data_IF_152243074644
#
_entry.id   IF_152243074644
#
_cell.length_a   1.000
_cell.length_b   1.000
_cell.length_c   1.000
_cell.angle_alpha   90.00
_cell.angle_beta   90.00
_cell.angle_gamma   90.00
#
_symmetry.space_group_name_H-M   'P 1'
#
loop_
_entity.id
_entity.type
_entity.pdbx_description
1 polymer ?
#
# COMPACT_ATOMS: atom_id res chain seq x y z
N UNK A 1 2.87 -9.08 -28.84
CA UNK A 1 2.80 -9.43 -28.01
C UNK A 1 1.38 -8.74 -26.98
N UNK A 2 0.16 -10.14 -26.90
CA UNK A 2 -1.27 -9.83 -26.75
C UNK A 2 -1.71 -9.25 -25.81
N UNK A 3 -1.01 -8.33 -25.03
CA UNK A 3 -0.98 -7.80 -23.71
C UNK A 3 -1.42 -6.63 -23.99
N UNK A 4 -2.52 -5.80 -23.49
CA UNK A 4 -2.86 -4.38 -23.72
C UNK A 4 -2.50 -3.55 -22.64
N UNK A 5 -1.88 -4.54 -21.62
CA UNK A 5 -1.47 -2.87 -20.31
C UNK A 5 0.30 -4.45 -19.60
N UNK A 6 1.50 -3.88 -19.98
CA UNK A 6 2.33 -4.20 -19.75
C UNK A 6 3.11 -3.34 -18.35
N UNK A 7 3.56 -3.54 -17.58
CA UNK A 7 4.16 -3.02 -16.20
C UNK A 7 5.39 -3.43 -16.33
N UNK A 8 6.12 -2.90 -15.62
CA UNK A 8 7.64 -2.96 -15.08
C UNK A 8 7.72 -2.86 -13.86
N UNK A 9 8.51 -3.32 -12.80
CA UNK A 9 8.99 -2.47 -11.63
C UNK A 9 10.25 -1.78 -11.88
N UNK A 10 10.72 -1.19 -10.93
CA UNK A 10 12.09 -0.76 -11.18
C UNK A 10 12.08 -0.30 -9.55
N UNK A 11 13.60 -1.19 -8.82
CA UNK A 11 13.85 -0.82 -7.65
C UNK A 11 14.81 0.18 -7.85
N UNK A 12 15.39 0.98 -6.91
CA UNK A 12 16.54 2.18 -6.71
C UNK A 12 17.11 2.11 -5.28
N UNK A 13 17.91 3.11 -5.32
CA UNK A 13 19.05 3.02 -3.71
C UNK A 13 19.45 1.93 -3.56
N UNK A 14 20.28 1.43 -4.85
CA UNK A 14 21.34 0.25 -4.41
C UNK A 14 22.74 0.39 -4.05
N UNK A 15 23.23 -0.29 -3.17
CA UNK A 15 24.58 -0.11 -2.75
C UNK A 15 25.43 0.34 -4.10
N UNK A 16 26.31 1.78 -3.94
CA UNK A 16 27.24 2.06 -4.60
C UNK A 16 26.27 2.72 -5.97
N UNK A 17 24.68 2.95 -5.74
CA UNK A 17 23.88 3.37 -7.05
C UNK A 17 23.94 4.97 -6.70
N UNK A 18 24.40 5.78 -7.69
CA UNK A 18 24.81 7.21 -7.92
C UNK A 18 23.57 7.40 -8.77
N UNK A 19 23.07 9.03 -8.77
CA UNK A 19 22.11 9.67 -9.27
C UNK A 19 22.19 9.50 -10.78
N UNK A 20 23.69 9.39 -11.30
CA UNK A 20 23.32 9.16 -13.09
C UNK A 20 23.18 7.94 -13.05
N UNK A 21 23.75 6.85 -12.62
CA UNK A 21 23.05 5.32 -12.58
C UNK A 21 21.70 4.78 -12.84
N UNK A 22 21.11 6.08 -11.99
CA UNK A 22 19.39 6.06 -11.89
C UNK A 22 19.56 6.43 -13.29
N UNK A 23 19.28 7.98 -13.57
CA UNK A 23 19.07 8.19 -15.17
C UNK A 23 19.35 7.50 -15.88
N UNK A 24 20.35 6.65 -16.09
CA UNK A 24 20.79 5.73 -17.16
C UNK A 24 19.92 4.45 -17.08
N UNK A 25 19.42 3.94 -16.17
CA UNK A 25 18.50 2.96 -15.96
C UNK A 25 16.65 3.60 -16.59
N UNK A 26 16.88 4.97 -15.89
CA UNK A 26 15.61 5.39 -16.14
C UNK A 26 15.16 5.71 -18.01
N UNK A 27 16.26 6.14 -18.43
CA UNK A 27 16.18 6.20 -20.22
C UNK A 27 16.16 5.03 -20.01
N UNK A 28 16.96 4.05 -20.21
CA UNK A 28 16.85 2.20 -20.74
C UNK A 28 15.35 2.04 -20.11
N UNK A 29 14.68 2.18 -19.20
CA UNK A 29 13.44 1.38 -19.42
C UNK A 29 12.33 1.87 -19.98
N UNK A 30 12.16 3.19 -20.36
CA UNK A 30 11.27 4.11 -21.12
C UNK A 30 11.59 3.90 -22.59
N UNK A 31 12.39 3.54 -22.93
CA UNK A 31 12.90 2.64 -24.72
C UNK A 31 11.99 1.44 -24.42
N UNK A 32 11.85 0.80 -23.19
CA UNK A 32 10.47 -0.17 -23.81
C UNK A 32 9.33 0.12 -23.84
N UNK A 33 9.19 1.18 -23.58
CA UNK A 33 7.65 2.19 -23.86
C UNK A 33 6.30 1.48 -22.77
N UNK A 34 6.80 0.79 -21.34
CA UNK A 34 5.58 0.14 -20.41
C UNK A 34 4.59 0.97 -20.53
N UNK A 35 3.13 0.57 -20.31
CA UNK A 35 2.35 1.34 -20.08
C UNK A 35 2.24 1.57 -18.58
N UNK A 36 2.80 0.91 -17.73
CA UNK A 36 3.18 1.43 -16.40
C UNK A 36 4.40 1.04 -15.60
N UNK A 37 5.13 1.88 -14.96
CA UNK A 37 6.18 2.34 -13.91
C UNK A 37 5.75 1.85 -12.40
N UNK A 38 6.24 0.68 -11.46
CA UNK A 38 5.96 0.78 -10.26
C UNK A 38 7.73 1.42 -9.52
N UNK A 39 7.86 1.85 -8.85
CA UNK A 39 9.11 2.70 -8.27
C UNK A 39 9.30 2.08 -6.60
N UNK A 40 10.02 1.64 -6.40
CA UNK A 40 10.42 1.02 -5.28
C UNK A 40 12.26 1.38 -4.61
N UNK A 41 12.17 2.20 -3.35
CA UNK A 41 13.17 2.35 -2.93
C UNK A 41 13.74 1.39 -1.85
N UNK A 42 14.63 0.68 -2.47
CA UNK A 42 15.55 -0.64 -1.47
C UNK A 42 15.27 -0.24 -0.37
N UNK A 43 14.46 -0.89 0.89
CA UNK A 43 14.60 -1.04 2.27
C UNK A 43 14.95 -1.92 2.56
N UNK A 44 16.05 -2.30 3.30
CA UNK A 44 16.56 -3.77 3.98
C UNK A 44 16.38 -4.00 5.06
N UNK A 45 15.51 -2.99 6.45
CA UNK A 45 15.55 -3.12 7.59
C UNK A 45 14.51 -4.80 7.47
N UNK A 46 15.00 -5.29 8.73
CA UNK A 46 14.45 -6.51 8.74
C UNK A 46 14.44 -7.59 8.26
N UNK A 47 15.01 -7.64 7.09
CA UNK A 47 15.84 -8.76 5.93
C UNK A 47 16.36 -9.61 6.75
N UNK A 48 16.49 -11.04 6.56
CA UNK A 48 17.34 -12.20 7.06
C UNK A 48 18.75 -11.73 7.12
N UNK A 49 19.05 -11.03 5.68
CA UNK A 49 20.09 -11.14 4.92
C UNK A 49 21.48 -9.96 4.95
N UNK A 50 20.18 -8.83 5.75
CA UNK A 50 20.77 -7.32 5.99
C UNK A 50 22.05 -7.29 6.25
N UNK A 51 22.57 -7.87 7.04
CA UNK A 51 23.92 -8.16 8.02
C UNK A 51 24.96 -8.33 6.42
N UNK A 52 24.65 -8.76 5.35
CA UNK A 52 25.05 -8.82 3.90
C UNK A 52 25.28 -7.80 3.16
N UNK A 53 24.09 -7.09 3.43
CA UNK A 53 23.95 -5.87 2.31
C UNK A 53 25.33 -5.06 2.22
N UNK A 54 25.91 -4.14 1.69
CA UNK A 54 26.47 -3.02 1.79
C UNK A 54 25.76 -1.88 2.17
N UNK A 55 26.20 -1.12 2.96
CA UNK A 55 25.52 0.18 3.07
C UNK A 55 24.81 0.92 1.82
N UNK A 56 23.78 1.22 2.24
CA UNK A 56 22.79 2.24 1.36
C UNK A 56 23.07 3.39 1.19
N UNK A 57 22.52 4.08 0.19
CA UNK A 57 22.68 5.62 -1.09
C UNK A 57 21.78 6.12 0.98
N UNK A 58 22.63 7.54 1.42
CA UNK A 58 22.00 8.53 2.42
C UNK A 58 20.74 8.52 2.03
N UNK A 59 19.79 8.55 3.05
CA UNK A 59 18.41 9.39 2.64
C UNK A 59 18.21 10.61 2.12
N UNK A 60 19.42 11.53 2.09
CA UNK A 60 19.46 12.62 1.03
C UNK A 60 19.34 12.48 -0.39
N UNK A 61 20.11 11.40 -0.99
CA UNK A 61 20.58 10.59 -2.12
C UNK A 61 19.19 9.87 -2.32
N UNK A 62 18.71 9.21 -1.47
CA UNK A 62 17.04 8.70 -2.02
C UNK A 62 15.98 9.69 -2.22
N UNK A 63 15.75 10.47 -1.82
CA UNK A 63 14.89 11.57 -1.47
C UNK A 63 15.39 12.09 -3.06
N UNK A 64 16.46 12.70 -3.38
CA UNK A 64 17.19 13.06 -4.82
C UNK A 64 16.80 12.43 -5.94
N UNK A 65 16.82 11.06 -5.47
CA UNK A 65 16.40 10.04 -6.42
C UNK A 65 15.12 10.07 -6.90
N UNK A 66 14.19 9.68 -5.65
CA UNK A 66 12.91 10.43 -5.52
C UNK A 66 12.21 10.80 -6.40
N UNK A 67 12.44 12.57 -6.20
CA UNK A 67 11.93 13.29 -6.59
C UNK A 67 12.48 13.35 -8.65
N UNK A 68 13.97 13.02 -8.48
CA UNK A 68 14.12 13.26 -10.01
C UNK A 68 13.02 11.75 -11.03
N UNK A 69 13.12 10.93 -10.36
CA UNK A 69 11.92 9.71 -10.71
C UNK A 69 10.65 10.26 -11.58
N UNK A 70 10.16 11.20 -10.29
CA UNK A 70 8.50 11.82 -10.21
C UNK A 70 8.82 12.49 -11.68
N UNK A 71 9.59 13.51 -11.62
CA UNK A 71 10.00 14.55 -12.64
C UNK A 71 10.21 13.73 -14.42
N UNK A 72 11.22 13.17 -14.30
CA UNK A 72 11.30 12.20 -15.27
C UNK A 72 10.60 11.32 -15.90
N UNK A 73 9.51 10.89 -15.18
CA UNK A 73 8.62 10.03 -15.78
C UNK A 73 7.27 10.92 -16.18
N UNK A 74 6.95 12.15 -15.57
CA UNK A 74 5.78 12.85 -15.90
C UNK A 74 6.42 13.80 -17.30
N UNK A 75 7.14 13.97 -17.48
CA UNK A 75 8.25 14.76 -18.37
C UNK A 75 7.51 13.76 -19.70
N UNK A 76 7.51 12.44 -19.37
CA UNK A 76 7.86 11.14 -20.64
C UNK A 76 6.54 10.58 -20.50
N UNK A 77 5.23 11.85 -20.14
CA UNK A 77 3.68 11.55 -19.97
C UNK A 77 3.13 10.21 -19.33
N UNK A 78 4.40 9.65 -18.34
CA UNK A 78 3.33 8.98 -16.88
C UNK A 78 2.87 10.00 -15.96
N UNK A 79 1.68 9.68 -15.33
CA UNK A 79 1.19 10.15 -14.41
C UNK A 79 1.35 8.75 -12.89
N UNK A 80 1.12 9.52 -12.25
CA UNK A 80 1.50 9.37 -10.36
C UNK A 80 -0.03 9.17 -10.42
N UNK A 81 -0.75 7.67 -10.21
CA UNK A 81 -1.95 7.55 -10.02
C UNK A 81 -1.77 6.96 -8.78
N UNK A 82 -1.06 6.23 -7.81
CA UNK A 82 -0.94 5.84 -6.53
C UNK A 82 0.67 6.08 -6.44
N UNK A 83 0.77 6.19 -4.86
CA UNK A 83 2.16 5.66 -4.91
C UNK A 83 2.69 4.51 -4.50
N UNK A 84 4.06 3.45 -5.11
CA UNK A 84 4.55 4.79 -5.95
C UNK A 84 4.58 4.70 -7.56
N UNK A 85 3.29 4.34 -7.86
CA UNK A 85 2.50 3.35 -8.96
C UNK A 85 2.55 4.71 -10.18
N UNK A 86 3.66 4.43 -11.60
CA UNK A 86 2.80 5.41 -12.79
C UNK A 86 2.79 4.57 -13.55
N UNK A 87 1.53 4.96 -14.51
CA UNK A 87 1.63 4.37 -16.11
C UNK A 87 1.12 5.79 -16.90
N UNK A 88 1.11 5.45 -18.37
CA UNK A 88 0.26 6.11 -19.17
C UNK A 88 -1.16 6.76 -18.79
N UNK A 89 -2.07 7.83 -19.42
CA UNK A 89 -3.20 7.84 -19.00
C UNK A 89 -4.28 6.97 -19.14
N UNK A 90 -5.14 6.22 -18.76
CA UNK A 90 -5.56 5.49 -19.25
C UNK A 90 -5.31 3.68 -19.08
N UNK A 91 -4.46 3.81 -18.59
CA UNK A 91 -3.24 2.83 -17.95
C UNK A 91 -3.10 2.46 -16.49
N UNK A 92 -3.86 2.69 -15.91
CA UNK A 92 -4.10 2.43 -14.71
C UNK A 92 -4.32 1.37 -14.22
N UNK A 93 -3.48 0.72 -13.58
CA UNK A 93 -3.47 -1.03 -12.74
C UNK A 93 -4.98 -1.18 -12.27
N UNK A 94 -5.35 -1.91 -12.00
CA UNK A 94 -6.98 -2.39 -11.60
C UNK A 94 -6.43 -3.05 -10.02
N UNK A 95 -5.87 -3.35 -10.37
CA UNK A 95 -5.31 -4.79 -9.19
C UNK A 95 -4.62 -3.14 -8.25
N UNK A 96 -3.96 -2.60 -9.11
CA UNK A 96 -3.56 -1.36 -7.23
C UNK A 96 -4.88 -0.77 -6.83
N UNK A 97 -5.54 -0.02 -8.11
CA UNK A 97 -6.73 0.72 -7.76
C UNK A 97 -7.79 -0.23 -7.02
N UNK A 98 -7.88 -1.24 -6.91
CA UNK A 98 -8.46 -1.98 -6.30
C UNK A 98 -8.34 -2.47 -4.61
N UNK A 99 -6.92 -2.41 -5.45
CA UNK A 99 -6.42 -2.75 -3.41
C UNK A 99 -6.57 -1.35 -2.85
N UNK A 100 -5.97 -0.09 -3.55
CA UNK A 100 -5.72 1.29 -2.80
C UNK A 100 -6.98 2.04 -3.00
N UNK A 101 -7.55 2.46 -3.77
CA UNK A 101 -8.36 3.01 -3.90
C UNK A 101 -9.67 3.38 -2.68
N UNK A 102 -9.82 4.47 -2.44
CA UNK A 102 -11.10 4.46 -1.32
C UNK A 102 -12.37 4.25 -1.99
N UNK A 103 -13.58 4.10 -1.43
CA UNK A 103 -13.64 2.73 -0.15
C UNK A 103 -12.77 1.83 -1.16
N UNK A 104 -12.27 0.65 -0.53
CA UNK A 104 -11.42 -0.32 -0.86
C UNK A 104 -12.47 -1.27 -1.47
N UNK A 105 -12.23 -1.64 -2.58
CA UNK A 105 -13.41 -3.23 -3.04
C UNK A 105 -13.13 -4.44 -2.39
N UNK A 106 -13.80 -5.10 -2.73
CA UNK A 106 -13.82 -6.37 -2.02
C UNK A 106 -12.67 -7.24 -2.58
N UNK A 107 -11.72 -7.24 -2.00
CA UNK A 107 -10.86 -8.67 -2.34
C UNK A 107 -10.18 -9.28 -1.76
N UNK A 108 -10.40 -10.79 -2.22
CA UNK A 108 -10.51 -11.70 -1.98
C UNK A 108 -8.97 -12.47 -1.90
N UNK A 109 -8.20 -12.91 -1.17
CA UNK A 109 -6.69 -13.61 -1.26
C UNK A 109 -7.12 -14.85 -0.98
N UNK A 110 -6.40 -15.34 -2.19
CA UNK A 110 -6.47 -17.40 -2.56
C UNK A 110 -4.96 -17.43 -2.68
N UNK A 111 -4.50 -19.14 -2.00
CA UNK A 111 -3.15 -19.21 -2.05
C UNK A 111 -2.31 -19.25 -1.00
N UNK A 112 -1.16 -19.80 -0.34
CA UNK A 112 -0.46 -19.74 0.57
C UNK A 112 0.17 -18.27 0.89
N UNK A 113 -0.04 -17.68 1.93
CA UNK A 113 0.25 -15.87 2.40
C UNK A 113 -0.81 -14.92 1.70
N UNK A 114 -1.52 -15.66 0.90
CA UNK A 114 -2.32 -13.89 0.42
C UNK A 114 -3.16 -13.59 1.31
N UNK A 115 -3.38 -12.30 1.03
CA UNK A 115 -4.23 -11.46 2.35
C UNK A 115 -5.81 -10.94 1.37
N UNK A 116 -6.43 -11.26 1.90
CA UNK A 116 -7.77 -10.56 1.87
C UNK A 116 -7.70 -9.34 2.13
N UNK A 117 -7.69 -8.14 1.44
CA UNK A 117 -7.60 -6.69 2.22
C UNK A 117 -8.88 -6.16 2.59
N UNK A 118 -9.87 -6.88 1.75
CA UNK A 118 -11.40 -6.87 2.57
C UNK A 118 -12.56 -7.32 2.11
N UNK A 119 -13.07 -8.26 2.98
CA UNK A 119 -14.23 -9.02 2.38
C UNK A 119 -15.39 -8.84 4.26
N UNK A 120 -16.39 -8.37 3.71
CA UNK A 120 -17.76 -8.30 4.27
C UNK A 120 -17.33 -7.66 6.02
N UNK A 121 -16.51 -6.68 5.61
CA UNK A 121 -16.07 -5.87 6.85
C UNK A 121 -14.83 -6.65 7.69
N UNK A 122 -14.05 -7.57 6.77
CA UNK A 122 -13.10 -8.44 7.36
C UNK A 122 -11.63 -7.97 6.83
N UNK A 123 -10.69 -8.37 7.37
CA UNK A 123 -9.62 -8.55 6.82
C UNK A 123 -9.10 -9.86 7.24
N UNK A 124 -7.94 -10.73 6.52
CA UNK A 124 -7.38 -11.71 6.96
C UNK A 124 -6.20 -12.27 6.01
N UNK A 125 -5.42 -12.87 6.39
CA UNK A 125 -4.03 -13.71 5.79
C UNK A 125 -4.22 -14.73 6.04
N UNK A 126 -4.07 -15.62 4.70
CA UNK A 126 -3.60 -17.05 4.46
C UNK A 126 -2.73 -17.62 5.53
N UNK A 127 -2.19 -18.79 5.54
CA UNK A 127 -1.27 -19.30 6.12
C UNK A 127 -0.10 -19.16 5.28
N UNK A 128 1.13 -19.20 5.44
CA UNK A 128 2.43 -18.59 4.65
C UNK A 128 2.97 -20.16 3.77
N UNK A 129 2.96 -21.06 4.73
CA UNK A 129 3.55 -22.71 4.52
C UNK A 129 2.32 -23.05 3.29
N UNK A 130 3.40 -23.69 2.24
CA UNK A 130 2.40 -23.65 0.96
C UNK A 130 2.14 -25.18 1.74
N UNK A 131 2.87 -26.18 2.06
CA UNK A 131 2.25 -27.76 2.87
C UNK A 131 1.30 -27.39 3.72
N UNK A 132 1.61 -26.43 5.00
CA UNK A 132 0.45 -26.30 5.94
C UNK A 132 -0.88 -25.82 5.12
N UNK A 133 -0.90 -24.78 4.11
CA UNK A 133 -2.17 -24.10 3.45
C UNK A 133 -2.97 -25.23 2.65
N UNK A 134 -2.21 -26.19 2.10
CA UNK A 134 -2.67 -27.58 1.23
C UNK A 134 -3.30 -28.34 2.26
N UNK A 135 -2.40 -28.71 3.71
CA UNK A 135 -3.05 -29.65 4.30
C UNK A 135 -4.53 -28.87 5.40
N UNK A 136 -4.57 -28.30 5.41
CA UNK A 136 -5.54 -27.26 6.02
C UNK A 136 -6.84 -27.23 5.36
N UNK A 137 -6.58 -26.81 4.31
CA UNK A 137 -7.58 -27.18 2.89
C UNK A 137 -8.16 -28.75 2.54
N UNK A 138 -7.12 -29.32 2.54
CA UNK A 138 -7.44 -31.05 2.78
C UNK A 138 -8.15 -31.77 3.86
N UNK A 139 -7.86 -31.51 5.12
CA UNK A 139 -8.44 -31.55 6.76
C UNK A 139 -9.97 -30.61 6.60
N UNK A 140 -10.18 -30.12 5.10
CA UNK A 140 -11.62 -29.33 5.22
C UNK A 140 -11.53 -28.05 6.38
N UNK A 141 -10.09 -27.12 6.09
CA UNK A 141 -10.44 -25.69 6.93
C UNK A 141 -10.18 -24.74 6.26
N UNK A 142 -10.80 -23.60 6.53
CA UNK A 142 -10.35 -22.22 6.38
C UNK A 142 -9.24 -21.84 6.25
N UNK A 143 -7.30 -22.31 5.44
CA UNK A 143 -6.56 -21.88 5.47
C UNK A 143 -5.52 -20.74 6.18
N UNK A 144 -6.26 -19.90 7.01
CA UNK A 144 -5.98 -18.36 7.57
C UNK A 144 -5.82 -18.09 8.54
N UNK A 145 -4.50 -17.69 8.68
CA UNK A 145 -3.67 -17.73 10.29
C UNK A 145 -3.95 -16.50 11.04
N UNK A 146 -4.00 -15.05 10.45
CA UNK A 146 -4.64 -13.72 11.38
C UNK A 146 -5.72 -13.53 10.43
N UNK A 147 -6.60 -12.47 11.51
CA UNK A 147 -7.58 -11.94 10.84
C UNK A 147 -8.42 -10.73 11.82
N UNK A 148 -9.38 -9.55 11.14
CA UNK A 148 -9.69 -8.96 11.85
C UNK A 148 -11.36 -8.71 11.50
N UNK A 149 -12.20 -8.64 12.36
CA UNK A 149 -13.16 -7.62 12.01
C UNK A 149 -12.87 -6.07 12.26
N UNK A 150 -13.12 -5.13 11.35
CA UNK A 150 -13.32 -3.73 11.04
C UNK A 150 -14.57 -3.28 11.80
N UNK A 151 -14.01 -1.97 12.68
CA UNK A 151 -15.20 -1.71 13.22
C UNK A 151 -15.49 -0.23 12.05
N UNK A 152 -16.50 0.40 12.39
CA UNK A 152 -16.35 2.21 11.51
C UNK A 152 -15.48 3.17 11.61
N UNK A 153 -14.95 2.57 12.55
CA UNK A 153 -13.70 3.73 13.26
C UNK A 153 -12.78 3.22 12.25
N UNK A 154 -12.25 2.02 12.06
CA UNK A 154 -10.98 1.45 11.16
C UNK A 154 -11.42 1.71 9.77
N UNK A 155 -12.43 1.40 9.37
CA UNK A 155 -13.01 1.66 7.82
C UNK A 155 -12.53 3.00 7.78
N UNK A 156 -12.92 4.11 8.82
CA UNK A 156 -13.22 5.76 8.09
C UNK A 156 -11.55 5.80 8.16
N UNK A 157 -10.71 5.29 9.04
CA UNK A 157 -9.29 5.28 9.35
C UNK A 157 -8.56 5.02 7.77
N UNK A 158 -8.98 3.56 7.36
CA UNK A 158 -9.26 3.24 5.96
C UNK A 158 -8.82 3.69 4.82
N UNK A 159 -10.23 4.68 4.39
CA UNK A 159 -10.36 5.40 3.75
C UNK A 159 -9.34 6.72 3.51
N UNK A 160 -9.00 6.84 4.90
CA UNK A 160 -7.99 8.23 4.66
C UNK A 160 -6.76 7.82 4.50
N UNK A 161 -6.23 6.95 4.67
CA UNK A 161 -4.85 5.69 4.42
C UNK A 161 -5.03 5.72 2.68
N UNK A 162 -5.74 5.02 2.59
CA UNK A 162 -6.26 4.47 0.85
C UNK A 162 -6.51 5.71 0.12
N UNK A 163 -7.03 6.45 0.31
CA UNK A 163 -6.99 7.90 -0.68
C UNK A 163 -5.56 8.58 -0.45
N UNK A 164 -5.13 8.92 1.00
CA UNK A 164 -3.59 9.31 1.04
C UNK A 164 -2.09 8.24 -0.19
N UNK A 165 -2.77 7.06 -0.55
CA UNK A 165 -1.97 6.12 -0.82
C UNK A 165 -2.07 6.31 -2.43
N UNK A 166 -3.53 6.60 -2.82
CA UNK A 166 -4.08 7.43 -4.33
C UNK A 166 -4.32 8.68 -4.45
N UNK A 167 -3.32 9.46 -3.56
CA UNK A 167 -2.34 11.03 -3.44
C UNK A 167 -3.90 11.96 -3.40
N UNK A 168 -5.52 11.25 -2.93
CA UNK A 168 -6.37 12.26 -2.99
C UNK A 168 -7.68 11.77 -2.24
N UNK A 169 -8.42 12.30 -1.33
CA UNK A 169 -8.87 12.16 -0.31
C UNK A 169 -10.77 12.69 -0.47
N UNK A 170 -11.09 11.81 -1.33
CA UNK A 170 -12.44 12.30 -1.53
C UNK A 170 -13.39 12.53 -0.56
N UNK A 171 -13.80 13.87 -0.32
CA UNK A 171 -14.83 14.20 1.03
C UNK A 171 -16.14 13.82 0.29
N UNK A 172 -16.62 14.17 -0.26
CA UNK A 172 -17.85 13.97 -1.07
C UNK A 172 -18.52 12.00 -0.96
N UNK A 173 -17.92 11.54 -1.30
CA UNK A 173 -17.87 9.82 -1.20
C UNK A 173 -17.78 9.42 0.45
N UNK A 174 -16.43 10.43 1.03
CA UNK A 174 -16.46 9.76 2.17
C UNK A 174 -17.98 10.14 3.15
N UNK A 175 -18.13 11.47 3.25
CA UNK A 175 -19.52 11.87 3.64
C UNK A 175 -20.73 11.07 3.40
N UNK A 176 -20.99 10.42 2.10
CA UNK A 176 -21.67 8.75 1.86
C UNK A 176 -21.93 7.93 1.89
N UNK A 177 -20.78 7.38 1.76
CA UNK A 177 -20.29 6.13 2.25
C UNK A 177 -20.48 5.93 4.63
N UNK A 178 -20.24 7.20 4.94
CA UNK A 178 -20.29 6.78 6.54
C UNK A 178 -21.30 8.11 7.42
N UNK A 179 -21.65 8.83 6.53
CA UNK A 179 -22.80 9.86 6.67
C UNK A 179 -22.42 10.84 7.93
N UNK A 180 -20.79 10.96 7.82
CA UNK A 180 -20.20 12.23 8.76
C UNK A 180 -19.33 13.07 7.95
N UNK A 181 -19.02 13.90 7.48
CA UNK A 181 -18.12 15.01 6.84
C UNK A 181 -17.08 14.43 7.73
N UNK A 182 -15.44 14.01 6.83
CA UNK A 182 -14.03 13.89 7.41
C UNK A 182 -13.49 15.17 8.88
N UNK A 183 -14.21 16.16 8.25
CA UNK A 183 -13.64 17.49 9.21
C UNK A 183 -14.12 17.03 10.87
N UNK A 184 -15.15 16.48 11.01
CA UNK A 184 -16.04 15.60 12.47
C UNK A 184 -14.99 14.94 13.11
N UNK A 185 -14.18 14.26 12.12
CA UNK A 185 -13.65 13.03 12.61
C UNK A 185 -12.00 13.30 12.63
N UNK A 186 -11.49 14.26 11.52
CA UNK A 186 -10.15 14.05 11.34
C UNK A 186 -9.84 15.39 11.50
N UNK A 187 -10.48 16.68 12.05
CA UNK A 187 -9.85 17.85 11.52
C UNK A 187 -8.82 18.58 11.96
N UNK A 188 -8.20 17.66 13.47
CA UNK A 188 -7.05 17.95 13.93
C UNK A 188 -5.81 17.51 12.98
N UNK A 189 -5.89 16.08 12.39
CA UNK A 189 -5.08 15.86 11.60
C UNK A 189 -4.71 16.79 9.55
N UNK A 190 -6.24 16.88 9.57
CA UNK A 190 -6.46 17.57 8.47
C UNK A 190 -5.62 19.45 7.97
N UNK A 191 -6.17 19.47 9.39
CA UNK A 191 -5.66 20.76 9.89
C UNK A 191 -3.76 20.97 9.91
N UNK A 192 -3.62 20.39 10.98
CA UNK A 192 -1.60 19.93 10.84
C UNK A 192 -1.06 20.10 9.89
N UNK A 193 -1.63 19.11 8.71
CA UNK A 193 -1.11 18.30 7.43
C UNK A 193 -1.13 19.64 6.08
N UNK A 194 -2.66 20.17 6.34
CA UNK A 194 -2.51 21.92 5.49
C UNK A 194 -1.39 22.72 5.98
N UNK A 195 -1.21 22.92 7.22
CA UNK A 195 -0.53 23.59 7.84
C UNK A 195 0.94 23.42 7.68
N UNK A 196 1.28 22.53 7.49
CA UNK A 196 2.65 21.89 6.99
C UNK A 196 2.80 21.82 5.23
N UNK A 197 1.63 22.07 4.40
CA UNK A 197 1.98 22.17 3.20
C UNK A 197 1.82 20.57 2.42
N UNK A 198 1.45 19.58 3.19
CA UNK A 198 1.58 18.11 2.93
C UNK A 198 0.33 17.80 2.22
N UNK A 199 -0.44 18.78 2.41
CA UNK A 199 -1.98 18.53 1.77
C UNK A 199 -2.22 19.92 1.06
N UNK A 200 -3.20 19.60 0.13
CA UNK A 200 -4.10 20.71 -0.66
C UNK A 200 -5.54 20.74 -0.13
N UNK A 201 -6.06 21.81 -0.17
CA UNK A 201 -7.71 21.09 0.37
C UNK A 201 -8.17 21.83 -1.64
N UNK A 202 -8.43 21.37 -2.47
CA UNK A 202 -8.67 21.61 -3.80
C UNK A 202 -10.10 21.56 -3.83
N UNK A 203 -11.36 21.86 -3.13
CA UNK A 203 -12.84 21.80 -2.96
C UNK A 203 -13.34 20.33 -2.35
N UNK A 204 -13.61 19.67 -3.54
CA UNK A 204 -14.04 17.99 -3.24
C UNK A 204 -13.40 17.03 -2.85
N UNK A 205 -12.13 17.36 -2.80
CA UNK A 205 -10.50 16.60 -2.27
C UNK A 205 -9.77 17.73 -1.67
N UNK A 206 -9.30 16.72 -0.41
CA UNK A 206 -8.02 16.78 -0.50
C UNK A 206 -6.79 15.76 -1.07
N UNK A 207 -5.76 16.89 -1.89
CA UNK A 207 -4.83 16.33 -2.80
C UNK A 207 -3.42 16.37 -1.46
N UNK A 208 -2.79 15.08 -2.19
CA UNK A 208 -1.35 15.03 -1.56
C UNK A 208 -0.79 15.98 -2.55
N UNK A 209 0.48 17.39 -1.78
CA UNK A 209 1.30 17.97 -2.43
C UNK A 209 2.28 17.45 -2.59
N UNK A 210 2.99 17.95 -3.75
CA UNK A 210 4.26 18.02 -4.29
C UNK A 210 5.58 17.34 -2.86
N UNK A 211 5.31 18.64 -2.25
CA UNK A 211 6.12 17.72 -0.69
C UNK A 211 5.49 16.81 -0.09
N UNK A 212 4.61 16.43 -0.11
CA UNK A 212 4.22 15.60 0.75
C UNK A 212 3.93 14.08 0.07
N UNK A 213 4.34 13.96 -0.97
CA UNK A 213 4.77 12.91 -1.91
C UNK A 213 5.98 12.12 -1.59
N UNK A 214 7.04 12.56 -0.50
CA UNK A 214 7.85 12.43 0.28
C UNK A 214 7.39 11.67 1.64
N UNK A 215 6.32 11.91 1.80
CA UNK A 215 5.91 12.12 2.89
C UNK A 215 4.71 11.36 3.17
N UNK A 216 4.42 10.72 2.32
CA UNK A 216 3.54 9.65 2.12
C UNK A 216 3.11 8.69 3.54
N UNK A 217 4.18 8.24 3.85
CA UNK A 217 3.74 7.16 4.62
C UNK A 217 3.75 8.06 6.57
N UNK A 218 4.27 9.16 6.63
CA UNK A 218 3.65 9.83 7.74
C UNK A 218 2.30 10.40 7.91
N UNK A 219 1.94 10.99 6.58
CA UNK A 219 0.61 11.50 6.26
C UNK A 219 -0.27 9.96 7.05
N UNK A 220 -0.28 9.19 6.25
CA UNK A 220 -1.17 7.79 6.34
C UNK A 220 -1.09 7.51 7.88
N UNK A 221 -0.02 7.56 8.50
CA UNK A 221 0.30 6.92 10.17
C UNK A 221 -0.33 8.24 10.74
N UNK A 222 -0.80 9.34 10.42
CA UNK A 222 -1.53 10.24 11.25
C UNK A 222 -3.34 9.98 11.39
N UNK A 223 -3.80 9.35 10.29
CA UNK A 223 -4.88 8.85 10.44
C UNK A 223 -5.19 7.17 10.92
N UNK A 224 -4.10 6.82 11.00
CA UNK A 224 -4.24 5.44 12.29
C UNK A 224 -4.77 5.86 13.84
N UNK A 225 -5.70 4.63 13.65
CA UNK A 225 -6.59 4.63 15.19
C UNK A 225 -5.58 4.03 16.02
N UNK A 226 -5.93 4.53 17.31
CA UNK A 226 -5.12 4.40 18.74
C UNK A 226 -4.72 2.83 18.34
N UNK A 227 -6.20 2.00 18.05
CA UNK A 227 -5.60 1.07 18.31
C UNK A 227 -4.86 0.22 16.87
N UNK A 228 -4.39 0.54 16.46
CA UNK A 228 -3.57 0.35 15.08
C UNK A 228 -2.36 0.89 14.94
N UNK A 229 -2.13 1.88 15.44
CA UNK A 229 -0.60 2.77 15.51
C UNK A 229 0.27 1.65 16.20
N UNK A 230 1.99 1.56 15.71
CA UNK A 230 2.63 0.73 15.51
C UNK A 230 2.59 -1.03 16.15
N UNK A 231 1.69 -1.12 15.47
CA UNK A 231 1.18 -2.64 15.00
C UNK A 231 1.25 -3.55 13.84
N UNK A 232 1.43 -4.61 13.36
CA UNK A 232 1.33 -5.69 12.33
C UNK A 232 0.19 -5.60 12.00
N UNK A 233 -0.47 -5.51 10.89
CA UNK A 233 -1.82 -5.69 10.36
C UNK A 233 -1.88 -6.84 9.39
N UNK A 234 -2.86 -7.79 9.54
CA UNK A 234 -4.02 -7.82 10.32
C UNK A 234 -3.26 -8.70 11.64
N UNK A 235 -3.87 -7.90 12.76
CA UNK A 235 -3.30 -8.88 14.14
C UNK A 235 -3.68 -9.99 14.16
N UNK A 236 -2.75 -11.05 15.41
CA UNK A 236 -3.30 -12.20 16.19
C UNK A 236 -4.39 -12.55 16.47
N UNK A 237 -5.62 -11.81 16.23
CA UNK A 237 -7.54 -12.30 16.67
C UNK A 237 -7.68 -13.41 16.09
N UNK A 238 -8.06 -14.57 16.46
CA UNK A 238 -8.41 -15.76 16.63
C UNK A 238 -10.06 -15.16 15.53
N UNK A 239 -10.04 -15.55 14.22
CA UNK A 239 -11.27 -15.55 13.55
C UNK A 239 -12.19 -16.05 14.01
N UNK A 240 -12.36 -16.88 15.55
CA UNK A 240 -12.58 -17.49 16.01
C UNK A 240 -14.17 -17.85 16.10
N UNK A 241 -15.15 -16.69 15.67
CA UNK A 241 -16.52 -16.85 15.53
C UNK A 241 -17.21 -16.21 13.78
N UNK A 242 -16.18 -16.64 12.97
CA UNK A 242 -17.17 -16.60 11.84
C UNK A 242 -17.96 -18.03 11.78
N UNK A 243 -19.14 -17.38 11.86
CA UNK A 243 -20.26 -18.67 12.17
C UNK A 243 -20.30 -19.83 11.38
N UNK A 244 -20.23 -20.81 12.19
CA UNK A 244 -19.60 -22.72 11.76
C UNK A 244 -18.62 -22.54 10.88
N UNK A 245 -17.70 -22.23 10.84
CA UNK A 245 -16.41 -21.86 10.19
C UNK A 245 -15.13 -22.22 10.81
N UNK A 246 -14.80 -24.09 10.58
CA UNK A 246 -13.95 -24.39 11.52
C UNK A 246 -12.16 -23.69 11.19
N UNK A 247 -11.70 -22.82 11.71
CA UNK A 247 -10.21 -21.95 10.94
C UNK A 247 -9.39 -23.41 10.96
N UNK A 248 -8.38 -23.14 10.29
CA UNK A 248 -6.91 -24.27 10.79
C UNK A 248 -6.24 -23.72 11.78
N UNK A 249 -6.99 -24.25 13.15
CA UNK A 249 -6.20 -24.47 14.34
C UNK A 249 -5.27 -25.29 14.72
N UNK A 250 -4.03 -25.53 13.49
CA UNK A 250 -2.90 -26.08 14.61
C UNK A 250 -1.84 -25.68 15.03
N UNK A 251 -2.32 -25.39 16.51
CA UNK A 251 -1.13 -25.67 17.47
C UNK A 251 -0.10 -25.02 17.47
N UNK A 252 0.24 -23.97 18.39
CA UNK A 252 2.17 -23.78 18.47
C UNK A 252 2.85 -25.15 19.20
N UNK A 253 3.29 -26.14 18.03
CA UNK A 253 4.08 -26.85 17.99
C UNK A 253 5.37 -26.77 17.29
N UNK A 254 6.67 -25.90 17.18
CA UNK A 254 7.53 -26.01 16.75
C UNK A 254 7.93 -25.42 15.32
N UNK A 255 8.94 -24.17 15.83
CA UNK A 255 9.74 -23.70 14.32
C UNK A 255 8.84 -22.59 13.76
N UNK A 256 8.71 -21.36 14.46
CA UNK A 256 8.62 -20.48 12.81
C UNK A 256 10.36 -20.04 13.01
#
# INVERSE_FOLDING_TARGET
IGFNNVRIDLMYRFPDQTLDRLKDDLENFIQLDPDGISTYSLEIEGLPFMKKIPELPSDKLDKEMFYYIGEFLTKNGYIRYAQPDFSKPGKEDKYVLNSWKAPQQLMLGFGAGAHTHYFGGHIYVNVCSVKRYIEAIEDGYFPVILGQSLTKEDLMAKYMVLGVRCLYIDKIKFKKYFGIEILRKFNKQINELLKKGWLKDIGNYYEIADIGLWYIDNISKTFYSKANINERQPRGKKLSNYNNITLYKRIRAKGV
#
